data_IF_653800964530
#
_entry.id   IF_653800964530
#
_cell.length_a   1.000
_cell.length_b   1.000
_cell.length_c   1.000
_cell.angle_alpha   90.00
_cell.angle_beta   90.00
_cell.angle_gamma   90.00
#
_symmetry.space_group_name_H-M   'P 1'
#
loop_
_entity.id
_entity.type
_entity.pdbx_description
1 polymer ?
#
# COMPACT_ATOMS: atom_id res chain seq x y z
N UNK A 1 19.52 7.14 -9.38
CA UNK A 1 19.53 6.41 -8.44
C UNK A 1 20.77 5.85 -7.96
N UNK A 2 21.62 6.37 -7.41
CA UNK A 2 22.83 6.01 -7.24
C UNK A 2 23.37 5.11 -6.33
N UNK A 3 22.36 4.43 -5.52
CA UNK A 3 22.50 3.58 -3.99
C UNK A 3 21.73 2.30 -4.55
N UNK A 4 20.66 2.22 -5.69
CA UNK A 4 19.61 0.74 -5.58
C UNK A 4 20.47 0.16 -7.24
N UNK A 5 20.76 -0.81 -7.19
CA UNK A 5 21.31 -1.40 -8.06
C UNK A 5 19.96 -2.30 -8.83
N UNK A 6 19.84 -2.35 -10.07
CA UNK A 6 18.84 -3.03 -10.63
C UNK A 6 19.20 -3.97 -11.94
N UNK A 7 18.98 -5.03 -11.66
CA UNK A 7 19.43 -6.23 -12.60
C UNK A 7 18.03 -6.89 -12.98
N UNK A 8 18.14 -7.24 -14.57
CA UNK A 8 16.66 -7.75 -15.26
C UNK A 8 17.17 -9.07 -15.05
N UNK A 9 16.17 -9.79 -14.63
CA UNK A 9 16.62 -11.32 -14.43
C UNK A 9 15.48 -11.82 -15.57
N UNK A 10 14.56 -11.74 -15.56
CA UNK A 10 13.38 -11.68 -17.09
C UNK A 10 12.75 -10.68 -17.10
N UNK A 11 12.81 -10.50 -18.67
CA UNK A 11 12.19 -9.24 -19.35
C UNK A 11 11.12 -9.16 -19.99
N UNK A 12 10.20 -8.83 -19.58
CA UNK A 12 8.43 -9.01 -19.68
C UNK A 12 8.04 -7.91 -20.90
N UNK A 13 7.00 -8.07 -21.68
CA UNK A 13 6.54 -7.27 -22.46
C UNK A 13 7.10 -5.73 -22.04
N UNK A 14 7.43 -4.71 -22.55
CA UNK A 14 7.71 -3.76 -22.55
C UNK A 14 6.70 -2.40 -22.21
N UNK A 15 6.30 -1.69 -21.43
CA UNK A 15 5.23 -0.84 -21.45
C UNK A 15 5.56 0.19 -20.60
N UNK A 16 4.62 1.41 -21.34
CA UNK A 16 4.83 2.88 -20.95
C UNK A 16 3.93 3.02 -19.30
N UNK A 17 2.92 1.95 -19.15
CA UNK A 17 2.09 1.53 -17.85
C UNK A 17 2.85 0.79 -17.13
N UNK A 18 2.97 0.57 -16.09
CA UNK A 18 3.47 -0.24 -14.94
C UNK A 18 3.04 -0.28 -13.73
N UNK A 19 2.46 -1.86 -13.34
CA UNK A 19 2.20 -2.09 -12.29
C UNK A 19 3.60 -2.70 -11.17
N UNK A 20 3.40 -2.60 -10.31
CA UNK A 20 4.41 -2.93 -9.78
C UNK A 20 4.62 -3.44 -8.32
N UNK A 21 5.37 -3.97 -7.47
CA UNK A 21 5.06 -4.84 -6.78
C UNK A 21 6.80 -4.88 -5.90
N UNK A 22 7.00 -5.71 -5.00
CA UNK A 22 8.18 -6.36 -4.31
C UNK A 22 7.60 -7.60 -4.00
N UNK A 23 8.82 -8.54 -4.13
CA UNK A 23 8.64 -9.85 -3.25
C UNK A 23 10.26 -10.26 -2.89
N UNK A 24 10.44 -10.41 -1.52
CA UNK A 24 11.58 -10.72 -0.65
C UNK A 24 11.07 -11.51 0.71
N UNK A 25 11.99 -11.89 1.39
CA UNK A 25 12.04 -12.48 2.70
C UNK A 25 12.76 -10.84 3.90
N UNK A 26 11.83 -11.35 5.26
CA UNK A 26 12.31 -10.89 6.08
C UNK A 26 13.53 -11.67 7.16
N UNK A 27 14.03 -11.19 7.59
CA UNK A 27 14.92 -12.20 8.10
C UNK A 27 14.38 -13.50 9.20
N UNK A 28 14.44 -13.07 10.35
CA UNK A 28 13.70 -13.50 11.34
C UNK A 28 11.83 -13.57 10.75
N UNK A 29 11.24 -13.81 9.71
CA UNK A 29 9.95 -13.82 9.29
C UNK A 29 8.82 -13.98 10.27
N UNK A 30 8.21 -13.20 10.52
CA UNK A 30 6.68 -12.98 11.04
C UNK A 30 5.37 -13.63 10.26
N UNK A 31 5.74 -13.56 9.24
CA UNK A 31 4.41 -14.65 8.29
C UNK A 31 5.23 -15.89 7.59
N UNK A 32 4.50 -16.34 7.62
CA UNK A 32 4.59 -17.40 6.77
C UNK A 32 4.83 -17.44 5.38
N UNK A 33 6.23 -17.72 4.53
CA UNK A 33 6.44 -17.41 3.41
C UNK A 33 6.29 -18.31 2.29
N UNK A 34 5.23 -19.59 2.82
CA UNK A 34 4.31 -20.24 1.83
C UNK A 34 3.50 -19.69 1.71
N UNK A 35 3.08 -18.60 2.34
CA UNK A 35 1.51 -17.28 2.14
C UNK A 35 1.94 -16.86 1.61
N UNK A 36 3.09 -16.17 1.48
CA UNK A 36 3.59 -14.96 0.61
C UNK A 36 3.67 -15.38 -0.74
N UNK A 37 4.67 -16.63 -1.18
CA UNK A 37 4.40 -17.52 -1.96
C UNK A 37 3.20 -17.39 -2.68
N UNK A 38 2.42 -18.14 -2.24
CA UNK A 38 0.84 -18.09 -2.45
C UNK A 38 -0.27 -16.50 -3.28
N UNK A 39 0.27 -15.50 -2.44
CA UNK A 39 0.27 -14.05 -2.61
C UNK A 39 0.56 -13.48 -4.00
N UNK A 40 1.83 -13.59 -4.05
CA UNK A 40 2.48 -13.46 -5.12
C UNK A 40 2.00 -14.39 -6.61
N UNK A 41 1.72 -15.19 -6.83
CA UNK A 41 1.17 -16.57 -7.54
C UNK A 41 -0.85 -15.62 -7.99
N UNK A 42 -1.10 -15.17 -7.07
CA UNK A 42 -2.34 -14.84 -7.04
C UNK A 42 -2.40 -13.23 -7.56
N UNK A 43 -1.68 -12.27 -7.15
CA UNK A 43 -1.38 -11.37 -7.83
C UNK A 43 -1.27 -11.18 -9.25
N UNK A 44 -0.34 -12.09 -9.62
CA UNK A 44 0.33 -12.39 -10.93
C UNK A 44 -1.04 -12.79 -11.79
N UNK A 45 -2.11 -13.12 -11.44
CA UNK A 45 -3.14 -14.08 -11.84
C UNK A 45 -3.90 -12.51 -12.20
N UNK A 46 -3.73 -12.02 -10.87
CA UNK A 46 -4.94 -10.99 -10.74
C UNK A 46 -4.89 -10.00 -11.85
N UNK A 47 -3.58 -9.47 -12.21
CA UNK A 47 -2.83 -8.98 -13.11
C UNK A 47 -3.35 -9.03 -14.23
N UNK A 48 -3.77 -9.77 -14.90
CA UNK A 48 -4.29 -9.87 -15.97
C UNK A 48 -5.51 -9.30 -16.59
N UNK A 49 -6.37 -8.51 -15.70
CA UNK A 49 -6.98 -7.79 -15.68
C UNK A 49 -6.20 -6.77 -16.10
N UNK A 50 -5.22 -5.93 -16.39
CA UNK A 50 -4.72 -4.83 -16.41
C UNK A 50 -4.22 -5.17 -18.14
N UNK A 51 -4.21 -5.31 -19.01
CA UNK A 51 -3.59 -6.17 -20.28
C UNK A 51 -2.17 -5.22 -20.87
N UNK A 52 -2.49 -4.37 -20.62
CA UNK A 52 -1.84 -2.75 -21.44
C UNK A 52 -0.80 -2.78 -20.34
N UNK A 53 -0.85 -3.15 -19.13
CA UNK A 53 0.06 -2.81 -17.96
C UNK A 53 1.88 -3.85 -18.63
N UNK A 54 2.83 -3.50 -18.13
CA UNK A 54 4.00 -4.59 -18.06
C UNK A 54 3.49 -4.41 -16.49
N UNK A 55 4.44 -5.96 -15.88
CA UNK A 55 4.04 -6.00 -14.26
C UNK A 55 5.62 -6.11 -13.87
N UNK A 56 6.36 -5.47 -12.83
CA UNK A 56 7.67 -5.40 -12.46
C UNK A 56 7.68 -6.11 -10.66
N UNK A 57 8.19 -7.06 -10.70
CA UNK A 57 8.14 -7.80 -9.82
C UNK A 57 9.92 -7.17 -9.14
N UNK A 58 10.19 -6.42 -8.21
CA UNK A 58 11.41 -6.56 -7.44
C UNK A 58 11.18 -7.58 -6.63
N UNK A 59 12.73 -8.09 -6.88
CA UNK A 59 13.06 -9.08 -5.63
C UNK A 59 14.32 -8.73 -5.47
N UNK A 60 14.63 -9.28 -4.07
CA UNK A 60 16.03 -9.62 -3.69
C UNK A 60 16.49 -11.20 -3.81
N UNK A 61 17.88 -11.86 -3.15
CA UNK A 61 18.00 -12.95 -3.43
C UNK A 61 17.77 -14.13 -2.72
N UNK A 62 17.10 -13.11 -1.93
CA UNK A 62 15.79 -14.45 -1.12
C UNK A 62 14.66 -14.92 -1.81
N UNK A 63 14.08 -13.89 -2.66
CA UNK A 63 12.73 -14.13 -3.24
C UNK A 63 12.57 -14.62 -5.05
N UNK A 64 13.85 -14.30 -5.34
CA UNK A 64 14.59 -14.20 -7.13
C UNK A 64 13.85 -15.54 -7.78
N UNK A 65 14.31 -16.80 -6.90
CA UNK A 65 14.01 -17.73 -7.41
C UNK A 65 12.38 -18.56 -7.41
N UNK A 66 11.75 -18.26 -6.73
CA UNK A 66 10.63 -18.00 -6.73
C UNK A 66 9.52 -17.02 -7.55
N UNK A 67 10.06 -15.75 -7.53
CA UNK A 67 9.55 -14.76 -8.44
C UNK A 67 9.71 -14.79 -10.02
N UNK A 68 11.21 -15.56 -10.20
CA UNK A 68 11.06 -16.29 -11.76
C UNK A 68 10.21 -17.05 -12.11
N UNK A 69 10.31 -18.21 -11.14
CA UNK A 69 8.99 -19.51 -11.69
C UNK A 69 7.81 -18.92 -11.51
N UNK A 70 6.99 -18.28 -10.43
CA UNK A 70 5.82 -17.61 -10.98
C UNK A 70 5.68 -16.88 -12.31
N UNK A 71 7.03 -15.92 -12.90
CA UNK A 71 7.08 -15.26 -14.18
C UNK A 71 6.43 -16.22 -15.43
N UNK A 72 7.25 -17.54 -15.40
CA UNK A 72 7.67 -18.28 -16.56
C UNK A 72 6.58 -18.32 -17.54
N UNK A 73 5.30 -18.38 -17.13
CA UNK A 73 4.24 -18.55 -17.83
C UNK A 73 3.58 -16.98 -18.57
N UNK A 74 3.88 -15.74 -18.27
CA UNK A 74 3.37 -14.29 -18.30
C UNK A 74 4.54 -13.85 -19.05
N UNK A 75 3.84 -13.22 -19.82
CA UNK A 75 4.91 -12.48 -21.38
C UNK A 75 5.11 -11.14 -20.68
N UNK A 76 4.20 -10.09 -19.70
CA UNK A 76 3.98 -9.12 -19.67
C UNK A 76 4.98 -8.87 -18.11
N UNK A 77 5.36 -9.80 -17.47
CA UNK A 77 6.09 -9.78 -16.28
C UNK A 77 7.35 -9.90 -16.31
N UNK A 78 7.93 -9.17 -15.92
CA UNK A 78 9.71 -8.35 -15.60
C UNK A 78 10.08 -8.58 -14.02
N UNK A 79 10.83 -9.80 -14.21
CA UNK A 79 11.54 -9.84 -12.60
C UNK A 79 12.65 -9.11 -12.26
N UNK A 80 12.90 -8.30 -11.84
CA UNK A 80 14.10 -7.19 -11.51
C UNK A 80 15.09 -7.66 -9.91
N UNK A 81 15.76 -7.79 -10.39
CA UNK A 81 16.74 -8.08 -8.65
C UNK A 81 16.92 -6.88 -8.34
N UNK A 82 17.23 -6.51 -7.03
CA UNK A 82 17.26 -4.86 -6.69
C UNK A 82 18.56 -5.71 -5.36
N UNK A 83 19.84 -4.49 -5.30
CA UNK A 83 20.52 -4.52 -4.53
C UNK A 83 20.84 -3.47 -4.30
N UNK A 84 21.06 -3.48 -2.65
CA UNK A 84 21.21 -1.80 -2.23
C UNK A 84 22.49 -2.46 -0.99
N UNK A 85 23.35 -2.11 -1.11
CA UNK A 85 24.80 -2.67 -0.13
C UNK A 85 24.77 -1.45 1.00
N UNK A 86 24.00 -0.77 1.37
CA UNK A 86 23.81 0.31 2.38
C UNK A 86 23.25 -0.30 3.63
N UNK A 87 22.18 -1.24 2.34
CA UNK A 87 20.72 -1.83 3.62
C UNK A 87 20.69 -3.16 3.56
N UNK A 88 22.01 -3.70 3.09
CA UNK A 88 21.94 -5.57 2.86
C UNK A 88 22.14 -5.67 3.87
N UNK A 89 21.34 -7.42 4.67
CA UNK A 89 21.49 -8.15 5.46
C UNK A 89 21.74 -9.41 5.21
N UNK A 90 22.74 -10.55 5.73
CA UNK A 90 22.88 -11.54 4.84
C UNK A 90 22.67 -11.68 3.35
N UNK A 91 21.64 -12.75 3.07
CA UNK A 91 20.96 -12.32 1.71
C UNK A 91 19.86 -11.86 0.82
N UNK A 92 19.82 -10.72 2.18
CA UNK A 92 18.48 -9.99 2.03
C UNK A 92 18.57 -8.80 2.14
N UNK A 93 17.37 -7.85 2.56
CA UNK A 93 18.25 -6.50 3.02
C UNK A 93 17.66 -5.85 4.56
N UNK A 94 18.12 -4.98 4.73
CA UNK A 94 17.49 -4.72 6.11
C UNK A 94 16.14 -4.86 6.20
N UNK A 95 15.09 -5.56 7.29
CA UNK A 95 14.06 -5.21 7.54
C UNK A 95 12.83 -4.96 6.50
N UNK A 96 11.94 -4.11 6.26
CA UNK A 96 11.41 -3.62 5.49
C UNK A 96 11.97 -2.79 3.98
N UNK A 97 13.12 -2.88 3.91
CA UNK A 97 13.53 -2.27 2.57
C UNK A 97 12.93 -2.44 1.35
N UNK A 98 12.97 -3.69 1.33
CA UNK A 98 12.46 -4.08 0.10
C UNK A 98 10.84 -3.68 -0.37
N UNK A 99 10.02 -3.23 0.63
CA UNK A 99 9.17 -2.46 0.54
C UNK A 99 8.93 -1.04 -0.30
N UNK A 100 10.31 0.01 -0.45
CA UNK A 100 10.42 0.92 -1.02
C UNK A 100 10.95 0.64 -2.21
N UNK A 101 11.31 -0.36 -3.05
CA UNK A 101 11.63 -0.74 -4.45
C UNK A 101 10.95 -0.36 -5.28
N UNK A 102 9.23 -1.02 -4.84
CA UNK A 102 8.12 -0.86 -5.49
C UNK A 102 7.69 0.00 -6.02
N UNK A 103 8.03 1.17 -5.58
CA UNK A 103 8.26 2.98 -5.63
C UNK A 103 8.82 3.21 -7.06
N UNK A 104 9.96 2.33 -7.41
CA UNK A 104 11.02 3.04 -8.16
C UNK A 104 10.43 3.80 -9.43
N UNK A 105 9.27 2.89 -10.09
CA UNK A 105 8.44 3.09 -11.54
C UNK A 105 7.93 4.79 -11.26
N UNK A 106 7.45 4.66 -10.73
CA UNK A 106 7.24 6.24 -9.53
C UNK A 106 8.50 7.24 -10.16
N UNK A 107 9.34 7.54 -9.95
CA UNK A 107 10.19 8.44 -10.26
C UNK A 107 11.36 8.22 -11.81
N UNK A 108 10.74 7.23 -13.16
CA UNK A 108 10.72 7.18 -14.49
C UNK A 108 9.76 7.95 -15.33
N UNK A 109 10.34 8.22 -16.22
CA UNK A 109 9.28 8.63 -17.51
C UNK A 109 8.29 7.46 -17.89
N UNK A 110 7.68 7.47 -17.24
CA UNK A 110 6.35 6.44 -17.32
C UNK A 110 4.76 7.06 -17.47
N UNK A 111 3.50 6.95 -18.12
CA UNK A 111 2.70 7.41 -18.39
C UNK A 111 1.68 6.91 -17.05
N UNK A 112 1.91 5.99 -16.74
CA UNK A 112 1.42 4.92 -15.31
C UNK A 112 2.33 4.47 -14.46
N UNK A 113 2.37 4.81 -13.10
CA UNK A 113 2.99 4.21 -12.32
C UNK A 113 1.80 3.39 -11.18
N UNK A 114 1.21 2.33 -11.44
CA UNK A 114 0.64 1.65 -10.27
C UNK A 114 1.14 0.89 -8.89
N UNK A 115 1.44 1.41 -7.99
CA UNK A 115 2.26 1.10 -7.28
C UNK A 115 1.40 -0.33 -5.68
N UNK A 116 1.53 -1.49 -5.96
CA UNK A 116 0.60 -2.35 -4.76
C UNK A 116 1.64 -3.52 -4.45
N UNK A 117 1.29 -3.48 -3.07
CA UNK A 117 1.49 -4.83 -2.30
C UNK A 117 0.82 -5.60 -2.90
N UNK A 118 1.37 -7.08 -2.76
CA UNK A 118 0.89 -8.84 -3.54
C UNK A 118 -0.28 -9.23 -2.63
N UNK A 119 -0.20 -8.77 -1.46
CA UNK A 119 -1.43 -9.40 -0.16
C UNK A 119 -2.32 -8.37 -0.34
N UNK A 120 -2.97 -8.17 -1.69
CA UNK A 120 -4.47 -7.52 -2.18
C UNK A 120 -5.12 -8.33 -2.86
N UNK A 121 -6.76 -7.83 -2.78
CA UNK A 121 -7.56 -8.29 -3.22
C UNK A 121 -7.89 -7.76 -4.56
N UNK A 122 -7.91 -8.93 -5.72
CA UNK A 122 -8.75 -8.42 -6.87
C UNK A 122 -9.20 -7.79 -7.37
N UNK A 123 -9.97 -7.19 -6.78
CA UNK A 123 -10.91 -5.77 -6.91
C UNK A 123 -10.21 -4.82 -6.73
N UNK A 124 -8.77 -4.58 -6.51
CA UNK A 124 -8.05 -3.46 -5.80
C UNK A 124 -6.77 -3.40 -7.28
N UNK A 125 -7.00 -3.98 -8.66
CA UNK A 125 -6.33 -4.21 -9.74
C UNK A 125 -7.66 -3.78 -10.92
N UNK A 126 -8.74 -3.14 -10.44
CA UNK A 126 -9.69 -2.81 -11.42
C UNK A 126 -9.74 -1.75 -12.59
N UNK A 127 -9.42 -1.72 -13.95
CA UNK A 127 -8.85 -0.73 -14.66
C UNK A 127 -10.18 0.40 -14.57
N UNK A 128 -11.28 -0.16 -14.36
CA UNK A 128 -12.59 1.31 -14.00
C UNK A 128 -11.34 2.71 -13.20
N UNK A 129 -10.53 2.06 -12.65
CA UNK A 129 -10.10 3.11 -11.75
C UNK A 129 -9.61 4.35 -12.23
N UNK A 130 -8.83 3.75 -13.63
CA UNK A 130 -8.03 4.56 -14.48
C UNK A 130 -9.02 5.25 -15.53
N UNK A 131 -10.15 4.72 -16.15
CA UNK A 131 -11.68 5.72 -16.44
C UNK A 131 -11.25 6.89 -15.80
N UNK A 132 -12.04 6.51 -14.50
CA UNK A 132 -12.74 7.45 -13.60
C UNK A 132 -11.14 8.87 -13.18
N UNK A 133 -10.29 8.18 -13.14
CA UNK A 133 -8.98 9.34 -12.92
C UNK A 133 -9.13 9.97 -14.13
N UNK A 134 -8.95 9.27 -15.88
CA UNK A 134 -8.86 10.04 -16.71
C UNK A 134 -10.30 11.07 -17.05
N UNK A 135 -11.15 10.25 -16.77
CA UNK A 135 -12.59 11.63 -16.45
C UNK A 135 -12.70 12.48 -15.82
N UNK A 136 -11.83 12.06 -14.44
CA UNK A 136 -12.32 13.46 -13.76
C UNK A 136 -10.66 13.98 -13.37
N UNK A 137 -10.16 13.80 -14.70
CA UNK A 137 -8.61 14.35 -14.86
C UNK A 137 -8.14 14.59 -13.71
N UNK A 138 -7.86 13.96 -13.16
CA UNK A 138 -6.63 13.58 -11.92
C UNK A 138 -5.42 12.51 -11.81
N UNK A 139 -4.13 13.54 -11.64
CA UNK A 139 -2.91 12.73 -11.48
C UNK A 139 -2.30 11.66 -10.68
N UNK A 140 -2.98 11.53 -9.89
CA UNK A 140 -2.85 10.49 -8.60
C UNK A 140 -3.43 10.40 -8.10
N UNK A 141 -3.77 8.70 -7.59
CA UNK A 141 -5.04 8.05 -6.74
C UNK A 141 -3.99 7.92 -5.33
N UNK A 142 -4.87 8.24 -4.17
CA UNK A 142 -4.75 7.81 -3.35
C UNK A 142 -5.57 7.15 -2.44
N UNK A 143 -5.81 6.19 -1.72
CA UNK A 143 -6.19 5.17 -0.83
C UNK A 143 -5.94 5.88 0.52
N UNK A 144 -6.68 5.85 1.27
CA UNK A 144 -6.99 5.83 2.78
C UNK A 144 -7.96 5.19 3.58
N UNK A 145 -7.88 4.83 4.80
CA UNK A 145 -8.69 4.46 5.72
C UNK A 145 -9.20 5.26 7.27
N UNK A 146 -10.20 5.39 7.64
CA UNK A 146 -10.77 6.69 8.55
C UNK A 146 -9.59 5.99 9.62
N UNK A 147 -9.47 5.29 10.47
CA UNK A 147 -8.89 4.65 11.40
C UNK A 147 -7.03 4.25 10.84
N UNK A 148 -7.24 4.83 10.18
CA UNK A 148 -5.52 4.41 9.48
C UNK A 148 -4.81 6.03 10.24
N UNK A 149 -5.65 7.06 10.85
CA UNK A 149 -4.68 8.42 11.16
C UNK A 149 -4.48 7.88 12.62
N UNK A 150 -2.77 8.76 12.61
CA UNK A 150 -1.99 8.98 13.83
C UNK A 150 -1.34 7.83 14.45
N UNK A 151 -0.61 6.86 13.58
CA UNK A 151 0.55 6.19 14.09
C UNK A 151 2.29 6.90 13.90
N UNK A 152 3.04 6.75 14.42
CA UNK A 152 4.54 7.01 14.48
C UNK A 152 4.89 7.20 12.27
N UNK A 153 3.76 6.59 11.84
CA UNK A 153 4.45 6.84 10.22
C UNK A 153 3.48 8.02 9.16
N UNK A 154 2.33 8.77 10.28
CA UNK A 154 1.71 9.19 9.25
C UNK A 154 0.77 10.19 10.58
N UNK A 155 0.93 11.79 10.79
CA UNK A 155 -0.13 12.36 11.67
C UNK A 155 -0.78 12.92 10.02
N UNK A 156 -0.85 12.56 9.21
CA UNK A 156 -2.03 13.25 8.31
C UNK A 156 -3.14 12.63 8.60
N UNK A 157 -4.24 13.70 8.12
CA UNK A 157 -5.57 13.34 8.38
C UNK A 157 -5.35 12.09 7.03
N UNK A 158 -5.37 12.34 5.65
CA UNK A 158 -5.54 11.51 4.35
C UNK A 158 -4.64 11.14 4.45
N UNK A 159 -3.74 9.97 5.38
CA UNK A 159 -2.57 9.40 5.04
C UNK A 159 -2.72 8.28 3.76
N UNK A 160 -1.42 8.18 2.96
CA UNK A 160 -1.03 7.44 1.73
C UNK A 160 -1.01 6.27 2.45
N UNK A 161 -2.17 5.33 2.27
CA UNK A 161 -1.79 3.77 2.46
C UNK A 161 -1.02 3.09 1.09
N UNK A 162 0.30 2.82 1.40
CA UNK A 162 1.38 2.53 0.77
C UNK A 162 0.97 1.42 -0.94
N UNK A 163 -0.33 0.57 -0.26
CA UNK A 163 -0.77 -0.83 -0.76
C UNK A 163 -1.80 -0.65 -2.19
N UNK A 164 -2.29 0.87 -2.21
CA UNK A 164 -2.83 1.28 -3.61
C UNK A 164 -2.45 2.48 -3.88
N UNK A 165 -1.62 2.72 -4.54
CA UNK A 165 -1.04 4.21 -4.92
C UNK A 165 -0.85 4.22 -6.71
N UNK A 166 -1.66 5.17 -7.48
CA UNK A 166 -1.21 5.46 -9.14
C UNK A 166 -0.66 7.03 -9.24
N UNK A 167 0.47 6.80 -10.21
CA UNK A 167 0.28 8.39 -10.71
C UNK A 167 0.60 7.93 -11.88
N UNK A 168 -0.01 9.00 -12.48
CA UNK A 168 0.41 9.78 -13.82
C UNK A 168 1.96 10.70 -14.36
N UNK A 169 2.23 11.06 -12.59
CA UNK A 169 3.23 12.08 -12.73
C UNK A 169 4.60 11.41 -12.45
N UNK A 170 5.70 11.98 -12.46
CA UNK A 170 6.65 11.41 -12.71
C UNK A 170 7.63 12.19 -11.46
N UNK A 171 7.91 11.52 -10.06
CA UNK A 171 7.87 12.01 -9.18
C UNK A 171 9.77 12.41 -9.31
N UNK A 172 10.05 13.71 -8.60
CA UNK A 172 11.68 13.85 -8.18
C UNK A 172 12.91 12.64 -7.86
N UNK A 173 13.29 11.60 -8.24
CA UNK A 173 14.24 10.75 -7.68
C UNK A 173 14.94 11.57 -6.45
N UNK A 174 15.65 12.58 -6.55
CA UNK A 174 16.14 12.71 -4.94
C UNK A 174 14.87 13.01 -3.96
N UNK A 175 13.70 12.78 -4.17
CA UNK A 175 13.04 12.46 -2.73
C UNK A 175 13.48 11.08 -2.00
N UNK A 176 13.28 10.06 -2.97
CA UNK A 176 13.65 8.67 -2.31
C UNK A 176 14.87 9.06 -2.05
N UNK A 177 16.25 9.44 -2.34
CA UNK A 177 17.60 9.45 -2.05
C UNK A 177 17.99 10.52 -1.08
N UNK A 178 17.22 11.68 -0.66
CA UNK A 178 16.91 11.83 0.48
C UNK A 178 17.00 11.41 1.38
N UNK A 179 15.57 10.43 1.14
CA UNK A 179 14.77 9.79 2.68
C UNK A 179 15.96 8.57 2.76
N UNK A 180 16.36 7.64 1.70
CA UNK A 180 18.12 6.88 1.95
C UNK A 180 19.00 7.21 2.66
N UNK A 181 19.42 8.44 2.22
CA UNK A 181 20.69 9.28 2.75
C UNK A 181 20.24 9.97 4.21
N UNK A 182 19.01 10.09 5.21
CA UNK A 182 19.00 10.48 6.18
C UNK A 182 18.43 9.21 6.77
N UNK A 183 18.12 8.03 6.64
CA UNK A 183 18.49 6.81 6.85
C UNK A 183 19.60 6.13 7.57
N UNK A 184 20.04 6.20 6.17
CA UNK A 184 21.98 6.09 6.73
C UNK A 184 22.67 6.82 7.22
N UNK A 185 22.89 7.90 7.64
CA UNK A 185 23.15 9.49 8.47
C UNK A 185 22.56 8.92 9.67
N UNK A 186 21.67 8.08 9.81
CA UNK A 186 20.95 8.09 11.74
C UNK A 186 20.47 9.51 11.83
N UNK A 187 19.96 10.19 10.53
CA UNK A 187 18.62 11.50 10.94
C UNK A 187 17.28 11.12 11.31
N UNK A 188 17.28 9.78 10.94
CA UNK A 188 15.77 9.25 11.14
C UNK A 188 16.13 8.07 12.52
N UNK A 189 16.67 7.99 13.41
CA UNK A 189 16.75 7.05 13.92
C UNK A 189 16.07 7.40 15.16
N UNK A 190 15.80 8.40 15.56
CA UNK A 190 14.23 8.34 16.50
C UNK A 190 13.51 8.22 16.66
N UNK A 191 12.86 8.47 15.09
CA UNK A 191 11.64 8.38 14.33
C UNK A 191 11.46 6.84 14.27
N UNK A 192 12.66 5.84 13.77
CA UNK A 192 12.62 4.44 13.88
C UNK A 192 12.55 4.04 14.86
N UNK A 193 13.29 4.20 15.82
CA UNK A 193 12.98 3.36 17.04
C UNK A 193 11.91 3.72 17.70
N UNK A 194 11.28 4.22 17.56
CA UNK A 194 9.98 4.74 18.19
C UNK A 194 9.15 3.57 16.95
N UNK A 195 9.04 3.79 16.01
CA UNK A 195 8.47 2.72 14.90
C UNK A 195 8.25 1.04 15.38
N UNK A 196 9.97 1.09 15.77
CA UNK A 196 10.37 -0.03 16.48
C UNK A 196 9.26 -0.65 17.18
N UNK A 197 9.62 0.15 18.58
CA UNK A 197 9.12 0.00 19.86
C UNK A 197 7.34 0.19 19.79
N UNK A 198 7.09 0.62 18.72
CA UNK A 198 5.22 0.28 18.54
C UNK A 198 5.05 -0.88 17.99
N UNK A 199 5.87 -1.81 16.96
CA UNK A 199 5.57 -2.34 16.24
C UNK A 199 6.17 -3.58 17.30
N UNK A 200 6.52 -3.64 18.52
CA UNK A 200 7.48 -4.41 19.33
C UNK A 200 5.90 -4.55 20.52
N UNK A 201 4.51 -3.98 20.41
CA UNK A 201 3.43 -3.91 21.38
C UNK A 201 2.49 -4.54 20.99
N UNK A 202 2.33 -4.94 19.44
CA UNK A 202 1.61 -5.44 18.62
C UNK A 202 0.92 -6.52 18.78
N UNK A 203 -0.19 -6.89 18.58
CA UNK A 203 -0.52 -8.34 19.20
C UNK A 203 0.66 -9.77 18.35
N UNK A 204 0.78 -9.07 17.11
CA UNK A 204 2.01 -9.58 16.42
C UNK A 204 3.08 -8.62 16.51
N UNK A 205 3.83 -8.81 17.54
CA UNK A 205 5.44 -8.24 17.12
C UNK A 205 6.23 -8.48 15.85
N UNK A 206 6.49 -7.28 15.84
CA UNK A 206 7.18 -7.22 14.35
C UNK A 206 9.11 -7.23 14.65
N UNK A 207 9.85 -8.09 14.42
CA UNK A 207 11.43 -8.27 14.25
C UNK A 207 12.11 -6.44 14.66
N UNK A 208 12.84 -6.02 15.80
CA UNK A 208 13.66 -4.86 15.15
C UNK A 208 14.21 -4.61 13.78
N UNK A 209 14.16 -3.33 13.56
CA UNK A 209 15.21 -3.25 12.34
C UNK A 209 15.78 -2.33 12.16
N UNK A 210 16.67 -1.91 11.43
CA UNK A 210 16.93 -0.71 10.94
C UNK A 210 16.25 -0.19 9.38
N UNK A 211 15.25 -0.52 8.85
CA UNK A 211 14.08 -0.78 8.46
C UNK A 211 12.86 -0.93 8.81
N UNK A 212 12.46 -0.85 9.45
CA UNK A 212 11.36 -1.24 10.67
C UNK A 212 10.09 -1.66 9.47
N UNK A 213 8.93 -2.01 9.73
CA UNK A 213 8.01 -2.11 9.52
C UNK A 213 7.13 -1.04 9.85
N UNK A 214 6.94 -0.23 8.17
CA UNK A 214 6.17 1.36 8.15
C UNK A 214 6.83 2.26 7.61
N UNK A 215 8.28 1.85 7.34
CA UNK A 215 8.97 2.77 6.50
C UNK A 215 8.57 3.30 5.12
N UNK A 216 8.00 2.54 4.57
CA UNK A 216 7.63 2.84 3.25
C UNK A 216 6.17 3.68 3.73
N UNK A 217 5.53 3.61 4.53
CA UNK A 217 4.00 4.51 4.99
C UNK A 217 5.08 5.82 5.55
N UNK A 218 6.22 5.76 6.04
CA UNK A 218 6.63 6.81 6.49
C UNK A 218 7.07 7.61 5.33
N UNK A 219 7.78 7.15 4.43
CA UNK A 219 8.42 7.84 3.08
C UNK A 219 6.92 8.56 2.36
N UNK A 220 6.05 7.71 2.19
CA UNK A 220 4.76 8.31 1.38
C UNK A 220 4.27 9.32 2.26
N UNK A 221 3.96 9.26 3.06
CA UNK A 221 3.18 10.09 4.30
C UNK A 221 3.85 11.30 4.45
N UNK A 222 5.77 11.51 4.44
CA UNK A 222 6.37 12.47 4.49
C UNK A 222 6.90 13.05 3.09
N UNK A 223 7.47 12.48 2.45
CA UNK A 223 8.40 13.06 1.04
C UNK A 223 7.32 13.27 -0.19
N UNK A 224 6.27 11.77 -0.14
CA UNK A 224 5.78 12.43 -1.33
C UNK A 224 4.62 12.99 -1.46
N UNK A 225 3.98 12.76 -0.10
CA UNK A 225 3.09 13.90 0.57
C UNK A 225 3.39 15.09 0.18
N UNK A 226 4.43 15.57 0.76
CA UNK A 226 4.33 17.33 1.16
C UNK A 226 5.01 17.78 -0.53
N UNK A 227 5.38 16.48 -0.93
CA UNK A 227 5.83 17.18 -3.00
C UNK A 227 4.03 17.16 -3.62
N UNK A 228 3.38 16.18 -2.95
CA UNK A 228 2.00 16.56 -3.43
C UNK A 228 1.07 17.53 -3.01
N UNK A 229 1.66 17.78 -2.78
CA UNK A 229 0.98 19.14 -1.98
C UNK A 229 1.24 20.68 -1.95
N UNK A 230 2.48 20.65 -2.04
CA UNK A 230 3.56 21.61 -2.64
C UNK A 230 3.24 22.07 -4.33
N UNK A 231 3.16 21.11 -5.16
CA UNK A 231 3.05 20.98 -6.57
C UNK A 231 1.01 20.98 -6.72
N UNK A 232 0.34 20.91 -5.21
CA UNK A 232 -0.80 21.27 -5.71
C UNK A 232 -1.27 20.33 -6.75
N UNK A 233 -1.53 18.97 -7.19
CA UNK A 233 -1.95 18.34 -7.87
C UNK A 233 -3.15 17.85 -7.75
N UNK A 234 -3.56 17.45 -8.74
CA UNK A 234 -5.31 16.98 -8.62
C UNK A 234 -5.42 15.52 -8.34
N UNK A 235 -5.94 15.01 -7.23
CA UNK A 235 -6.05 13.75 -6.58
C UNK A 235 -6.97 13.32 -6.55
N UNK A 236 -7.59 11.93 -6.92
CA UNK A 236 -8.56 10.93 -6.66
C UNK A 236 -8.20 10.72 -5.18
N UNK A 237 -9.08 10.65 -4.33
CA UNK A 237 -8.74 10.65 -3.15
C UNK A 237 -9.63 9.46 -2.87
N UNK A 238 -9.93 8.12 -2.12
CA UNK A 238 -10.80 7.25 -2.03
C UNK A 238 -10.02 7.30 -0.35
N UNK A 239 -11.15 7.75 0.42
CA UNK A 239 -11.71 7.44 2.12
C UNK A 239 -12.87 5.90 2.11
N UNK A 240 -11.92 4.84 2.64
CA UNK A 240 -12.75 3.52 2.66
C UNK A 240 -12.92 3.87 4.11
N UNK A 241 -14.18 3.83 4.33
CA UNK A 241 -14.42 3.30 5.73
C UNK A 241 -14.80 1.92 6.10
N UNK A 242 -14.53 0.88 5.25
CA UNK A 242 -14.59 -0.30 5.64
C UNK A 242 -13.13 -0.35 6.64
N UNK A 243 -13.17 -0.43 7.65
CA UNK A 243 -12.09 -0.12 8.56
C UNK A 243 -12.22 -1.59 9.36
N UNK A 244 -11.06 -2.54 9.09
CA UNK A 244 -11.18 -4.18 9.82
C UNK A 244 -11.68 -4.29 10.58
N UNK A 245 -10.25 -3.45 11.59
CA UNK A 245 -10.24 -3.43 13.19
C UNK A 245 -11.12 -2.96 13.96
N UNK A 246 -12.01 -1.77 13.17
CA UNK A 246 -12.98 -1.16 14.27
C UNK A 246 -13.82 -2.38 14.15
N UNK A 247 -14.79 -2.71 12.78
CA UNK A 247 -15.88 -3.51 12.25
C UNK A 247 -15.63 -5.23 13.39
N UNK A 248 -14.15 -5.48 13.27
CA UNK A 248 -14.21 -6.78 14.26
C UNK A 248 -14.51 -6.45 15.30
N UNK A 249 -14.29 -5.46 16.20
CA UNK A 249 -14.72 -5.35 17.20
C UNK A 249 -15.80 -4.63 17.82
N UNK A 250 -16.90 -4.36 16.56
CA UNK A 250 -17.94 -4.10 16.61
C UNK A 250 -19.03 -5.29 15.99
N UNK A 251 -18.49 -6.38 15.25
CA UNK A 251 -18.95 -7.45 14.76
C UNK A 251 -18.96 -8.49 15.47
N UNK A 252 -20.08 -9.45 15.99
CA UNK A 252 -20.00 -10.85 16.59
C UNK A 252 -19.63 -11.76 15.40
N UNK A 253 -19.39 -12.95 15.83
CA UNK A 253 -18.10 -13.50 15.22
C UNK A 253 -19.12 -14.11 14.03
N UNK A 254 -20.05 -14.70 13.89
CA UNK A 254 -20.84 -15.00 12.92
C UNK A 254 -21.07 -13.87 11.60
N UNK A 255 -20.43 -12.53 12.07
CA UNK A 255 -20.81 -11.51 10.90
C UNK A 255 -19.31 -11.37 10.42
N UNK A 256 -18.03 -11.61 11.06
CA UNK A 256 -16.98 -11.67 10.40
C UNK A 256 -16.85 -12.14 9.28
N UNK A 257 -17.46 -13.22 9.08
CA UNK A 257 -17.28 -13.76 7.71
C UNK A 257 -17.73 -13.18 6.33
N UNK A 258 -19.20 -12.20 7.03
CA UNK A 258 -19.61 -11.45 5.90
C UNK A 258 -18.73 -10.42 5.69
N UNK A 259 -18.47 -10.31 6.12
CA UNK A 259 -17.13 -9.04 6.23
C UNK A 259 -15.97 -9.08 5.35
N UNK A 260 -15.32 -10.78 5.92
CA UNK A 260 -14.87 -11.28 4.87
C UNK A 260 -14.42 -11.75 3.37
N UNK A 261 -16.16 -11.94 3.50
CA UNK A 261 -16.49 -11.92 1.82
C UNK A 261 -16.29 -10.96 1.06
N UNK A 262 -17.10 -9.68 2.00
CA UNK A 262 -16.84 -8.32 1.16
C UNK A 262 -15.47 -7.65 1.03
N UNK A 263 -14.68 -7.92 1.79
CA UNK A 263 -13.32 -7.34 1.67
C UNK A 263 -12.36 -8.41 0.24
N UNK A 264 -13.38 -9.61 -0.06
CA UNK A 264 -12.44 -10.91 -1.10
C UNK A 264 -13.25 -10.07 -2.19
N UNK A 265 -14.62 -9.96 -1.67
CA UNK A 265 -15.45 -9.68 -3.30
C UNK A 265 -16.59 -8.81 -3.08
N UNK A 266 -16.67 -7.45 -3.11
CA UNK A 266 -17.48 -6.51 -2.53
C UNK A 266 -18.45 -6.39 -3.14
N UNK A 267 -19.65 -6.58 -2.50
CA UNK A 267 -21.10 -6.43 -3.57
C UNK A 267 -22.29 -5.42 -2.74
N UNK A 268 -23.03 -4.93 -3.96
CA UNK A 268 -23.62 -4.04 -3.28
C UNK A 268 -24.24 -4.50 -1.98
N UNK A 269 -25.17 -5.87 -2.40
CA UNK A 269 -26.02 -6.58 -1.62
C UNK A 269 -25.59 -6.43 -0.05
N UNK A 270 -24.16 -7.26 -0.34
CA UNK A 270 -23.26 -7.46 1.08
C UNK A 270 -22.83 -6.30 1.35
N UNK A 271 -22.61 -5.49 0.80
CA UNK A 271 -22.49 -4.32 1.59
C UNK A 271 -23.41 -3.44 2.51
N UNK A 272 -24.60 -3.68 2.00
CA UNK A 272 -25.97 -3.42 2.74
C UNK A 272 -26.53 -3.88 3.96
N UNK A 273 -26.28 -5.33 3.83
CA UNK A 273 -26.22 -6.22 4.89
C UNK A 273 -25.17 -5.75 6.00
N UNK A 274 -24.03 -5.52 5.86
CA UNK A 274 -23.11 -5.18 6.52
C UNK A 274 -23.26 -3.91 7.51
N UNK A 275 -23.55 -2.89 6.18
CA UNK A 275 -23.82 -1.61 6.86
C UNK A 275 -24.99 -1.77 8.08
N UNK A 276 -26.07 -2.73 7.75
CA UNK A 276 -27.41 -2.83 8.24
C UNK A 276 -27.31 -3.15 10.03
N UNK A 277 -26.12 -4.43 9.70
CA UNK A 277 -25.60 -4.99 11.13
C UNK A 277 -25.00 -3.97 11.93
N UNK A 278 -23.56 -3.23 11.04
CA UNK A 278 -23.06 -2.14 11.96
C UNK A 278 -23.95 -0.48 12.33
N UNK A 279 -24.86 -0.69 11.79
CA UNK A 279 -26.10 0.44 12.63
C UNK A 279 -26.44 0.27 13.45
N UNK A 280 -26.56 -1.12 13.97
CA UNK A 280 -27.12 -1.53 15.02
C UNK A 280 -26.31 -2.39 15.84
N UNK A 281 -24.91 -2.74 15.59
CA UNK A 281 -23.62 -3.05 16.39
C UNK A 281 -23.20 -2.21 17.98
N UNK A 282 -23.52 -2.92 18.93
CA UNK A 282 -22.87 -2.48 20.20
C UNK A 282 -21.52 -2.36 20.28
N UNK A 283 -21.11 -1.54 19.98
CA UNK A 283 -19.08 -1.90 19.94
C UNK A 283 -18.65 -2.22 21.04
N UNK A 284 -17.16 -2.84 20.84
CA UNK A 284 -16.77 -3.81 22.53
C UNK A 284 -16.02 -2.10 23.20
N UNK A 285 -15.72 -2.49 24.46
CA UNK A 285 -15.34 -1.37 25.36
C UNK A 285 -14.10 -0.86 24.88
N UNK A 286 -14.17 0.55 24.85
CA UNK A 286 -12.90 1.66 23.83
C UNK A 286 -12.24 1.77 22.73
N UNK A 287 -13.52 1.37 21.68
CA UNK A 287 -13.97 1.26 20.86
C UNK A 287 -14.40 2.73 20.15
N UNK A 288 -15.44 3.29 21.11
CA UNK A 288 -16.08 4.50 21.28
C UNK A 288 -15.16 5.68 21.24
N UNK A 289 -13.72 5.84 22.11
CA UNK A 289 -13.01 6.55 22.20
C UNK A 289 -12.26 6.55 21.08
N UNK A 290 -11.99 5.31 20.00
CA UNK A 290 -11.06 5.98 18.88
C UNK A 290 -11.91 6.96 18.32
N UNK A 291 -10.81 7.79 18.08
CA UNK A 291 -10.51 8.77 17.05
C UNK A 291 -11.91 9.21 15.56
N UNK A 292 -11.61 8.30 15.38
CA UNK A 292 -12.32 7.39 13.96
C UNK A 292 -13.82 6.94 14.32
N UNK A 293 -14.23 6.46 15.30
CA UNK A 293 -15.03 6.17 15.14
C UNK A 293 -16.45 7.08 15.30
N UNK A 294 -16.07 8.48 15.70
CA UNK A 294 -16.83 9.51 15.46
C UNK A 294 -17.63 9.80 13.89
N UNK A 295 -16.28 9.83 13.15
CA UNK A 295 -16.68 9.66 12.04
C UNK A 295 -17.05 8.99 11.48
N UNK A 296 -16.65 7.47 11.60
CA UNK A 296 -17.29 6.08 11.24
C UNK A 296 -19.24 6.42 11.46
N UNK A 297 -19.77 6.62 13.01
CA UNK A 297 -20.59 6.68 13.14
C UNK A 297 -21.64 7.64 12.10
N UNK A 298 -21.43 8.47 11.93
CA UNK A 298 -21.85 10.13 11.14
C UNK A 298 -21.74 10.01 9.83
N UNK A 299 -21.05 9.13 9.42
CA UNK A 299 -20.78 8.80 7.79
C UNK A 299 -21.75 7.64 7.27
N UNK A 300 -21.54 6.45 8.37
CA UNK A 300 -21.95 5.36 8.03
C UNK A 300 -23.61 5.36 7.13
N UNK A 301 -24.66 6.35 8.00
CA UNK A 301 -25.72 6.15 7.33
C UNK A 301 -25.94 6.76 5.97
N UNK A 302 -24.64 7.61 5.32
CA UNK A 302 -24.73 8.60 4.25
C UNK A 302 -24.17 7.44 3.12
N UNK A 303 -23.36 6.68 3.50
CA UNK A 303 -23.11 5.38 2.22
C UNK A 303 -23.75 4.58 1.95
N UNK A 304 -24.42 5.17 0.49
CA UNK A 304 -25.13 4.24 -0.37
C UNK A 304 -24.76 3.24 -0.76
N UNK A 305 -23.66 3.04 -1.44
CA UNK A 305 -23.32 1.68 -2.70
C UNK A 305 -22.48 0.96 -2.32
N UNK A 306 -21.45 1.70 -1.51
CA UNK A 306 -20.17 1.04 -0.91
C UNK A 306 -19.57 1.53 0.07
N UNK A 307 -18.34 1.27 0.89
CA UNK A 307 -17.81 1.72 2.10
C UNK A 307 -16.82 2.57 1.82
N UNK A 308 -16.80 3.72 0.48
CA UNK A 308 -15.90 4.22 -0.22
C UNK A 308 -16.40 5.56 0.13
N UNK A 309 -16.27 6.86 0.44
CA UNK A 309 -16.54 7.77 -0.09
C UNK A 309 -15.10 7.84 -0.91
N UNK A 310 -15.47 8.94 -2.54
CA UNK A 310 -14.46 9.24 -3.57
C UNK A 310 -14.41 10.98 -3.64
N UNK A 311 -13.08 11.50 -3.52
CA UNK A 311 -12.81 12.86 -3.75
C UNK A 311 -12.15 13.32 -4.45
N UNK A 312 -12.37 14.58 -5.48
CA UNK A 312 -11.32 14.94 -6.32
C UNK A 312 -11.14 16.25 -5.38
N UNK A 313 -9.49 16.34 -5.06
CA UNK A 313 -8.89 17.38 -4.63
C UNK A 313 -7.80 17.53 -4.91
N UNK A 314 -7.59 19.30 -5.02
CA UNK A 314 -6.11 19.63 -4.80
C UNK A 314 -5.11 19.69 -3.74
N UNK A 315 -3.61 19.11 -3.81
CA UNK A 315 -2.52 18.97 -2.81
C UNK A 315 -2.83 19.57 -1.74
N UNK A 316 -2.86 21.09 -1.90
CA UNK A 316 -2.68 22.25 -0.82
C UNK A 316 -4.21 21.86 -0.04
N UNK A 317 -5.44 21.34 -0.71
CA UNK A 317 -6.50 20.83 0.84
C UNK A 317 -7.00 19.56 0.79
N UNK A 318 -5.40 18.47 0.53
CA UNK A 318 -5.36 17.30 0.98
C UNK A 318 -5.75 16.63 2.46
N UNK A 319 -5.73 17.64 3.18
CA UNK A 319 -5.47 17.81 4.54
C UNK A 319 -7.03 18.34 5.18
N UNK A 320 -7.63 19.18 4.44
CA UNK A 320 -8.79 19.80 4.94
C UNK A 320 -10.62 18.53 4.87
N UNK A 321 -10.43 18.09 3.97
CA UNK A 321 -11.16 17.21 4.01
C UNK A 321 -11.51 16.16 4.78
#
# INVERSE_FOLDING_TARGET
MSQIEITVLKQGTPSRKVLTCCFFTVGEAYRDFKQYIGNLRRFVIDSEQLTDFEVRIYTDDTGKEYALEIAKGFPRISVLHYDCPAFRDGKGHSGMFGTLVRFLPMFEDLDIAWCSDIDIPRHYLNPVLLKQMSNHKTDIYISTYICYERNLRSSRRNSVVANKFITKVQFPRALLTRFLNMIINGKLNERLTAINQENATKHTPKPLSKVPYGTDELFMNTYIYNWIVSKNIRIMLDRDYFAPWLMFKMLRKEHRILMQKYYYYPSHSTFLEIKKILANAEPEPGVTEAACYKDFVETLPKLKSSSILRFVVKGENLEKI
#
